data_IF_224292929957
#
_entry.id   IF_224292929957
#
_cell.length_a   1.000
_cell.length_b   1.000
_cell.length_c   1.000
_cell.angle_alpha   90.00
_cell.angle_beta   90.00
_cell.angle_gamma   90.00
#
_symmetry.space_group_name_H-M   'P 1'
#
loop_
_entity.id
_entity.type
_entity.pdbx_description
1 polymer ?
#
# COMPACT_ATOMS: atom_id res chain seq x y z
N UNK A 1 -7.97 19.04 -16.99
CA UNK A 1 -9.24 19.34 -17.62
C UNK A 1 -9.47 20.78 -16.72
N UNK A 2 -9.07 21.14 -15.62
CA UNK A 2 -9.14 22.27 -14.98
C UNK A 2 -8.33 23.37 -15.97
N UNK A 3 -7.13 23.52 -16.41
CA UNK A 3 -6.03 23.78 -16.79
C UNK A 3 -6.94 24.48 -18.12
N UNK A 4 -7.03 23.48 -18.95
CA UNK A 4 -7.85 23.90 -20.12
C UNK A 4 -9.30 24.96 -19.65
N UNK A 5 -9.54 24.95 -19.16
CA UNK A 5 -10.79 25.38 -19.01
C UNK A 5 -10.44 26.51 -18.46
N UNK A 6 -9.63 27.11 -17.62
CA UNK A 6 -9.02 28.21 -16.62
C UNK A 6 -8.61 28.96 -18.12
N UNK A 7 -7.75 28.16 -19.01
CA UNK A 7 -7.24 28.75 -20.38
C UNK A 7 -8.03 29.58 -21.17
N UNK A 8 -8.97 28.68 -21.07
CA UNK A 8 -10.61 29.60 -21.87
C UNK A 8 -11.21 30.53 -21.39
N UNK A 9 -10.74 31.29 -20.13
CA UNK A 9 -10.97 31.72 -19.08
C UNK A 9 -12.29 32.05 -17.81
N UNK A 10 -12.52 30.42 -17.79
CA UNK A 10 -13.61 30.06 -16.61
C UNK A 10 -12.61 30.11 -15.70
N UNK A 11 -13.37 30.93 -14.67
CA UNK A 11 -12.80 30.87 -12.88
C UNK A 11 -12.87 29.71 -12.30
N UNK A 12 -11.59 28.90 -12.52
CA UNK A 12 -11.93 27.31 -11.82
C UNK A 12 -10.63 27.30 -10.66
N UNK A 13 -11.02 26.26 -9.65
CA UNK A 13 -10.14 26.00 -8.48
C UNK A 13 -10.59 24.28 -8.56
N UNK A 14 -8.91 24.09 -8.73
CA UNK A 14 -9.39 22.32 -8.71
C UNK A 14 -8.69 22.18 -7.27
N UNK A 15 -9.42 21.37 -6.87
CA UNK A 15 -9.61 20.13 -5.49
C UNK A 15 -8.75 19.01 -5.42
N UNK A 16 -7.13 19.20 -5.01
CA UNK A 16 -6.43 17.70 -4.95
C UNK A 16 -7.28 16.64 -4.13
N UNK A 17 -7.96 15.73 -5.27
CA UNK A 17 -8.96 14.34 -4.87
C UNK A 17 -8.22 13.13 -5.40
N UNK A 18 -7.40 12.17 -4.30
CA UNK A 18 -6.73 11.08 -5.16
C UNK A 18 -6.36 10.26 -3.15
N UNK A 19 -6.39 9.18 -3.21
CA UNK A 19 -6.17 8.64 -1.76
C UNK A 19 -4.42 8.44 -1.97
N UNK A 20 -3.70 8.73 -3.18
CA UNK A 20 -2.64 8.55 -3.02
C UNK A 20 -1.23 9.22 -2.25
N UNK A 21 -1.72 10.54 -2.12
CA UNK A 21 -1.39 11.95 -1.73
C UNK A 21 -0.35 11.84 -2.28
N UNK A 22 -0.29 11.71 -3.58
CA UNK A 22 1.43 11.85 -4.31
C UNK A 22 0.89 13.16 -5.30
N UNK A 23 0.56 14.30 -4.58
CA UNK A 23 0.27 16.07 -5.44
C UNK A 23 1.28 16.84 -4.77
N UNK A 24 2.14 16.87 -5.84
CA UNK A 24 3.29 18.02 -5.42
C UNK A 24 2.45 19.42 -5.00
N UNK A 25 2.88 20.06 -3.98
CA UNK A 25 2.83 21.34 -3.18
C UNK A 25 1.07 21.07 -2.56
N UNK A 26 0.80 19.58 -1.74
CA UNK A 26 -0.44 19.45 -1.43
C UNK A 26 0.09 18.57 -0.07
N UNK A 27 -0.10 19.02 1.10
CA UNK A 27 -0.13 18.24 2.31
C UNK A 27 -0.64 17.26 2.63
N UNK A 28 -2.24 17.09 2.12
CA UNK A 28 -3.41 16.19 2.68
C UNK A 28 -4.22 16.29 1.00
N UNK A 29 -4.54 15.12 0.44
CA UNK A 29 -5.08 14.91 -0.43
C UNK A 29 -6.60 14.09 -0.13
N UNK A 30 -7.19 14.86 -0.96
CA UNK A 30 -8.88 14.21 -0.13
C UNK A 30 -9.23 12.73 -0.60
N UNK A 31 -9.19 12.15 0.85
CA UNK A 31 -9.69 10.63 0.58
C UNK A 31 -8.30 9.84 1.22
N UNK A 32 -7.00 10.20 1.49
CA UNK A 32 -6.27 9.76 1.62
C UNK A 32 -6.05 9.33 3.28
N UNK A 33 -6.81 9.85 4.12
CA UNK A 33 -6.82 9.42 5.48
C UNK A 33 -7.86 8.42 5.53
N UNK A 34 -8.64 8.53 4.71
CA UNK A 34 -9.55 7.56 5.16
C UNK A 34 -9.11 5.81 4.42
N UNK A 35 -8.35 6.22 2.90
CA UNK A 35 -7.82 4.90 3.01
C UNK A 35 -6.73 4.60 3.87
N UNK A 36 -5.95 5.15 4.51
CA UNK A 36 -4.90 4.42 5.49
C UNK A 36 -6.11 4.11 6.78
N UNK A 37 -7.07 4.83 6.94
CA UNK A 37 -7.71 3.96 8.14
C UNK A 37 -8.27 2.52 7.96
N UNK A 38 -8.82 2.82 6.86
CA UNK A 38 -9.29 1.15 5.81
C UNK A 38 -7.88 0.14 5.73
N UNK A 39 -6.60 0.80 5.10
CA UNK A 39 -5.40 -0.35 5.34
C UNK A 39 -5.20 -0.23 6.90
N UNK A 40 -5.33 0.61 7.72
CA UNK A 40 -4.84 -0.08 9.08
C UNK A 40 -5.85 -0.98 9.75
N UNK A 41 -7.22 -1.01 9.61
CA UNK A 41 -8.26 -1.85 9.99
C UNK A 41 -7.68 -3.19 9.45
N UNK A 42 -6.99 -2.93 8.04
CA UNK A 42 -6.87 -4.60 7.09
C UNK A 42 -5.65 -5.33 7.85
N UNK A 43 -4.52 -3.71 7.97
CA UNK A 43 -3.69 -4.44 9.49
C UNK A 43 -3.83 -5.21 10.67
N UNK A 44 -4.90 -4.79 11.46
CA UNK A 44 -5.11 -4.97 12.82
C UNK A 44 -5.51 -6.37 12.72
N UNK A 45 -6.89 -6.14 11.73
CA UNK A 45 -7.74 -7.88 11.37
C UNK A 45 -6.48 -9.11 10.78
N UNK A 46 -5.09 -8.49 10.28
CA UNK A 46 -4.37 -9.77 10.01
C UNK A 46 -3.40 -10.14 11.37
N UNK A 47 -3.52 -9.14 12.22
CA UNK A 47 -2.47 -9.20 13.64
C UNK A 47 -2.71 -11.02 14.32
N UNK A 48 -4.35 -10.81 14.37
CA UNK A 48 -4.84 -11.59 15.14
C UNK A 48 -4.70 -13.08 14.44
N UNK A 49 -5.10 -12.81 13.23
CA UNK A 49 -4.36 -14.63 12.48
C UNK A 49 -2.97 -15.17 12.16
N UNK A 50 -2.04 -13.92 12.09
CA UNK A 50 -1.02 -14.49 11.99
C UNK A 50 -0.56 -14.81 13.38
N UNK A 51 -0.92 -14.06 14.43
CA UNK A 51 -0.61 -14.70 15.93
C UNK A 51 -0.71 -16.18 16.07
N UNK A 52 -2.54 -16.37 15.90
CA UNK A 52 -3.17 -17.45 15.76
C UNK A 52 -2.50 -19.00 15.52
N UNK A 53 -1.82 -18.59 14.11
CA UNK A 53 -1.12 -19.66 13.48
C UNK A 53 0.05 -19.28 12.80
N UNK A 54 0.76 -18.61 14.05
CA UNK A 54 2.41 -18.22 13.29
C UNK A 54 2.50 -18.43 11.91
N UNK A 55 2.21 -17.20 11.25
CA UNK A 55 2.05 -17.22 10.04
C UNK A 55 3.07 -15.55 9.70
N UNK A 56 3.32 -15.45 8.33
CA UNK A 56 4.22 -14.33 7.43
C UNK A 56 2.80 -13.73 6.94
N UNK A 57 2.31 -12.43 7.22
CA UNK A 57 1.07 -12.15 6.45
C UNK A 57 1.65 -10.89 5.96
N UNK A 58 1.26 -10.57 4.24
CA UNK A 58 1.68 -9.95 4.01
C UNK A 58 0.41 -9.11 2.85
N UNK A 59 0.14 -7.78 3.44
CA UNK A 59 -1.02 -6.80 2.85
C UNK A 59 -0.34 -6.08 1.88
N UNK A 60 -0.91 -6.03 0.80
CA UNK A 60 -0.48 -5.41 -0.03
C UNK A 60 -1.64 -4.29 -0.66
N UNK A 61 -0.99 -3.18 -0.68
CA UNK A 61 -1.81 -1.80 -0.42
C UNK A 61 -1.83 -1.05 -1.66
N UNK A 62 -2.51 -0.06 -2.06
CA UNK A 62 -2.84 0.65 -3.66
C UNK A 62 -1.64 2.35 -3.42
N UNK A 63 -1.40 2.47 -3.70
CA UNK A 63 -0.75 3.96 -3.88
C UNK A 63 0.23 3.88 -4.91
N UNK A 64 0.05 3.77 -6.17
CA UNK A 64 0.66 3.85 -7.18
C UNK A 64 2.43 3.51 -7.36
N UNK A 65 2.60 4.96 -7.82
CA UNK A 65 3.98 5.09 -7.31
C UNK A 65 4.48 5.90 -6.32
N UNK A 66 3.74 6.10 -4.36
CA UNK A 66 4.05 6.69 -3.51
C UNK A 66 3.68 5.73 -2.90
N UNK A 67 4.40 5.43 -1.54
CA UNK A 67 4.34 4.30 -0.68
C UNK A 67 3.63 4.72 0.36
N UNK A 68 2.75 6.50 0.90
CA UNK A 68 1.91 7.18 1.61
C UNK A 68 1.23 6.06 2.47
N UNK A 69 0.18 5.42 1.46
CA UNK A 69 -0.36 4.49 2.78
C UNK A 69 0.02 3.38 3.05
N UNK A 70 0.74 2.60 2.42
CA UNK A 70 1.95 1.68 2.73
C UNK A 70 2.51 2.09 4.03
N UNK A 71 3.33 3.09 4.45
CA UNK A 71 3.83 3.50 5.68
C UNK A 71 2.88 4.21 6.23
N UNK A 72 1.61 5.05 6.18
CA UNK A 72 0.90 5.23 7.38
C UNK A 72 0.37 3.98 8.03
N UNK A 73 -0.27 3.31 7.34
CA UNK A 73 -0.64 1.94 7.79
C UNK A 73 0.03 1.06 8.38
N UNK A 74 1.44 1.12 8.10
CA UNK A 74 2.40 -0.09 8.74
C UNK A 74 2.81 0.74 10.31
N UNK A 75 2.98 1.93 10.04
CA UNK A 75 3.06 2.49 11.39
C UNK A 75 1.82 2.74 12.24
N UNK A 76 0.78 2.98 11.91
CA UNK A 76 0.16 2.82 12.61
C UNK A 76 -1.04 1.60 13.12
N UNK A 77 -0.56 0.50 12.51
CA UNK A 77 -1.48 -1.18 12.52
C UNK A 77 -0.02 -1.94 13.03
N UNK A 78 1.21 -1.50 13.71
CA UNK A 78 2.31 -1.78 14.13
C UNK A 78 3.21 -3.42 12.95
N UNK A 79 2.71 -3.15 11.94
CA UNK A 79 3.47 -4.05 11.07
C UNK A 79 5.17 -3.90 11.29
N UNK A 80 5.78 -5.50 11.06
CA UNK A 80 6.39 -5.32 11.42
C UNK A 80 7.97 -4.97 10.41
N UNK A 81 7.60 -4.95 8.87
CA UNK A 81 7.98 -4.82 7.52
C UNK A 81 6.78 -3.71 7.01
N UNK A 82 7.42 -2.59 6.34
CA UNK A 82 6.94 -1.45 5.51
C UNK A 82 7.88 -1.52 3.66
N UNK A 83 7.26 -2.19 2.87
CA UNK A 83 7.97 -1.83 1.64
C UNK A 83 7.09 -1.03 0.48
N UNK A 84 8.15 0.45 0.72
CA UNK A 84 7.65 1.16 -0.36
C UNK A 84 8.22 1.39 -1.63
N UNK A 85 7.35 2.15 -2.78
CA UNK A 85 8.10 2.40 -4.28
C UNK A 85 9.36 3.12 -4.26
N UNK A 86 9.83 4.29 -3.34
CA UNK A 86 10.78 5.07 -2.78
C UNK A 86 11.74 4.27 -2.10
N UNK A 87 11.67 2.87 -1.88
CA UNK A 87 13.04 2.61 -1.51
C UNK A 87 13.05 1.35 -1.93
N UNK A 88 13.60 0.42 -3.18
CA UNK A 88 14.04 -0.26 -3.86
C UNK A 88 14.43 -1.83 -2.26
N UNK A 89 13.47 -2.50 -2.11
CA UNK A 89 14.13 -3.67 -0.84
C UNK A 89 14.69 -4.48 -1.12
N UNK A 90 15.32 -4.97 -0.12
CA UNK A 90 16.26 -6.55 -0.12
C UNK A 90 15.67 -8.14 0.17
N UNK A 91 15.61 -8.37 -0.71
CA UNK A 91 14.87 -9.62 -0.09
C UNK A 91 15.35 -10.85 0.93
N UNK A 92 16.63 -10.58 1.34
CA UNK A 92 17.13 -11.08 2.08
C UNK A 92 17.08 -10.21 3.65
N UNK A 93 17.10 -9.06 3.78
CA UNK A 93 16.94 -8.22 4.69
C UNK A 93 15.44 -8.28 5.24
N UNK A 94 14.49 -8.43 4.35
CA UNK A 94 13.09 -8.85 4.72
C UNK A 94 12.97 -10.42 5.24
N UNK A 95 13.32 -11.30 5.05
CA UNK A 95 14.29 -12.31 5.23
C UNK A 95 14.65 -12.45 6.76
N UNK A 96 15.47 -11.80 6.83
CA UNK A 96 16.05 -11.21 8.04
C UNK A 96 15.23 -10.88 9.70
N UNK A 97 14.89 -10.16 8.72
CA UNK A 97 13.98 -9.17 9.90
C UNK A 97 12.33 -9.98 10.30
N UNK A 98 12.13 -11.42 9.33
CA UNK A 98 11.04 -12.14 9.30
C UNK A 98 11.77 -13.32 10.52
N UNK A 99 12.96 -13.65 10.38
CA UNK A 99 14.01 -14.28 10.75
C UNK A 99 13.70 -14.32 12.29
N UNK A 100 14.46 -13.10 12.31
CA UNK A 100 14.49 -12.10 13.70
C UNK A 100 13.37 -11.93 14.90
N UNK A 101 12.36 -11.92 13.75
CA UNK A 101 11.08 -11.31 14.81
C UNK A 101 10.39 -13.13 14.95
N UNK A 102 10.43 -14.41 14.39
CA UNK A 102 10.44 -15.75 15.33
C UNK A 102 11.17 -15.79 16.08
N UNK A 103 12.69 -15.89 16.09
CA UNK A 103 13.72 -16.13 16.98
C UNK A 103 13.11 -15.41 18.01
N UNK A 104 12.72 -14.22 18.08
CA UNK A 104 12.45 -13.14 19.42
C UNK A 104 11.32 -13.91 20.11
N UNK A 105 10.80 -14.82 19.59
CA UNK A 105 9.66 -15.21 20.43
C UNK A 105 8.23 -14.92 20.39
N UNK A 106 7.61 -13.67 19.06
CA UNK A 106 6.36 -13.53 19.06
C UNK A 106 6.01 -14.40 17.80
N UNK A 107 6.75 -15.14 17.10
CA UNK A 107 6.02 -16.20 16.29
C UNK A 107 5.00 -15.74 14.79
N UNK A 108 5.13 -14.45 14.55
CA UNK A 108 4.38 -14.35 13.58
C UNK A 108 4.74 -12.79 12.79
N UNK A 109 5.19 -12.27 11.68
CA UNK A 109 5.22 -11.23 10.89
C UNK A 109 4.19 -10.97 10.29
N UNK A 110 3.69 -9.12 10.02
CA UNK A 110 2.58 -8.56 9.07
C UNK A 110 3.72 -7.78 8.16
N UNK A 111 3.91 -7.62 6.45
CA UNK A 111 4.30 -7.12 6.31
C UNK A 111 3.27 -6.49 5.04
N UNK A 112 3.63 -4.73 5.60
CA UNK A 112 2.43 -4.25 4.82
C UNK A 112 3.52 -3.79 3.42
N UNK A 113 2.67 -3.45 2.26
CA UNK A 113 3.88 -3.76 0.71
C UNK A 113 2.91 -2.72 0.24
N UNK A 114 3.37 -1.72 -0.39
CA UNK A 114 2.65 -0.76 -1.74
C UNK A 114 2.74 -1.47 -2.86
N UNK A 115 1.86 -1.72 -3.62
CA UNK A 115 1.45 -1.91 -5.07
C UNK A 115 2.84 -1.95 -6.15
N UNK A 116 3.15 -0.45 -5.74
CA UNK A 116 4.61 0.17 -6.35
C UNK A 116 5.72 -0.46 -6.00
N UNK A 117 5.72 -1.28 -4.82
CA UNK A 117 7.07 -1.26 -4.44
C UNK A 117 8.39 -2.28 -5.28
N UNK A 118 9.03 -2.16 -5.54
CA UNK A 118 10.45 -3.24 -6.32
C UNK A 118 11.20 -3.60 -5.14
N UNK A 119 11.98 -4.54 -5.30
CA UNK A 119 13.09 -5.47 -5.66
C UNK A 119 13.82 -5.00 -5.50
N UNK A 120 15.52 -4.85 -5.37
CA UNK A 120 16.50 -4.12 -5.85
C UNK A 120 17.07 -4.86 -6.87
N UNK A 121 17.56 -3.89 -8.04
CA UNK A 121 17.22 -4.32 -9.37
C UNK A 121 16.17 -5.10 -10.53
N UNK A 122 15.05 -5.00 -9.24
CA UNK A 122 13.41 -6.18 -10.44
C UNK A 122 13.22 -4.66 -10.72
N UNK A 123 11.42 -4.77 -11.39
CA UNK A 123 10.88 -4.56 -12.02
C UNK A 123 9.71 -3.88 -10.99
N UNK A 124 8.69 -3.17 -11.56
CA UNK A 124 7.15 -3.06 -11.63
C UNK A 124 6.64 -4.25 -11.72
N UNK A 125 5.43 -4.85 -10.57
CA UNK A 125 4.58 -6.07 -10.90
C UNK A 125 3.40 -4.93 -11.60
N UNK A 126 2.97 -5.69 -12.86
CA UNK A 126 1.85 -4.87 -13.26
C UNK A 126 1.26 -5.76 -14.53
N UNK A 127 0.21 -5.24 -14.64
CA UNK A 127 -0.90 -6.21 -15.94
C UNK A 127 -1.08 -5.20 -16.71
N UNK A 128 -0.95 -5.77 -18.36
CA UNK A 128 -1.43 -4.74 -19.55
C UNK A 128 -3.23 -4.63 -19.41
N UNK A 129 -3.39 -3.34 -19.37
CA UNK A 129 -5.21 -3.21 -19.61
C UNK A 129 -5.42 -2.73 -20.91
N UNK A 130 -5.87 -3.88 -21.56
CA UNK A 130 -6.00 -3.56 -23.38
C UNK A 130 -7.66 -3.22 -23.18
N UNK A 131 -8.33 -2.41 -22.29
CA UNK A 131 -9.81 -1.66 -22.58
C UNK A 131 -9.54 -0.71 -23.10
N UNK A 132 -9.92 0.19 -23.90
CA UNK A 132 -9.83 1.60 -24.62
C UNK A 132 -10.36 2.50 -23.49
N UNK A 133 -9.47 3.66 -23.73
CA UNK A 133 -9.79 5.02 -22.38
C UNK A 133 -9.45 4.29 -21.11
N UNK A 134 -8.57 3.31 -20.65
CA UNK A 134 -8.34 2.75 -19.69
C UNK A 134 -6.56 3.18 -19.36
N UNK A 135 -6.19 3.48 -17.97
CA UNK A 135 -4.85 3.29 -18.06
C UNK A 135 -4.56 2.49 -18.63
N UNK A 136 -2.94 2.21 -19.21
CA UNK A 136 -2.39 1.27 -19.93
C UNK A 136 -1.71 -0.20 -19.27
N UNK A 137 -1.57 0.53 -17.69
CA UNK A 137 -0.37 -0.11 -17.17
C UNK A 137 -1.30 0.05 -15.47
N UNK A 138 -1.97 -1.46 -15.63
CA UNK A 138 -2.28 -1.44 -13.97
C UNK A 138 -1.52 -2.69 -12.79
N UNK A 139 -1.53 -1.62 -11.88
CA UNK A 139 0.52 -2.25 -11.37
C UNK A 139 -0.78 -2.74 -9.92
N UNK A 140 -0.17 -3.77 -9.56
CA UNK A 140 -0.19 -4.97 -8.22
C UNK A 140 -0.22 -6.33 -8.69
N UNK A 141 0.12 -7.17 -7.91
CA UNK A 141 1.26 -8.49 -7.61
C UNK A 141 2.36 -8.06 -7.09
N UNK A 142 2.41 -7.12 -6.07
CA UNK A 142 4.08 -6.48 -5.55
C UNK A 142 3.62 -7.84 -4.36
N UNK A 143 2.95 -7.74 -3.89
CA UNK A 143 2.71 -8.83 -2.47
C UNK A 143 2.78 -10.34 -2.73
N UNK A 144 2.12 -11.12 -4.19
CA UNK A 144 2.49 -12.20 -4.55
C UNK A 144 3.49 -12.11 -5.07
N UNK A 145 4.40 -11.23 -5.23
CA UNK A 145 5.65 -11.42 -5.80
C UNK A 145 6.72 -11.89 -4.66
N UNK A 146 6.67 -11.14 -3.52
CA UNK A 146 7.25 -10.96 -2.33
C UNK A 146 7.12 -12.25 -1.82
N UNK A 147 5.83 -12.93 -1.88
CA UNK A 147 5.54 -14.03 -1.32
C UNK A 147 6.14 -15.26 -1.89
N UNK A 148 6.47 -14.83 -3.25
CA UNK A 148 7.14 -16.54 -3.91
C UNK A 148 8.81 -15.96 -3.88
N UNK A 149 9.22 -15.01 -3.77
CA UNK A 149 10.50 -14.54 -3.38
C UNK A 149 10.78 -15.34 -2.44
N UNK A 150 10.39 -14.91 -1.23
CA UNK A 150 10.44 -15.28 0.39
C UNK A 150 10.61 -17.15 0.22
N UNK A 151 9.51 -17.70 -0.23
CA UNK A 151 9.05 -19.40 -0.37
C UNK A 151 11.00 -19.80 -0.92
N UNK A 152 11.01 -19.05 -2.55
CA UNK A 152 12.03 -19.53 -3.32
C UNK A 152 13.50 -19.03 -2.88
N UNK A 153 13.49 -18.40 -1.28
CA UNK A 153 14.41 -17.74 -0.50
C UNK A 153 14.49 -19.05 0.69
N UNK A 154 13.65 -20.01 0.89
CA UNK A 154 13.42 -21.03 1.51
C UNK A 154 13.16 -20.74 3.08
N UNK A 155 12.16 -19.77 2.96
CA UNK A 155 11.38 -19.42 4.53
C UNK A 155 11.08 -20.33 4.54
N UNK A 156 11.22 -20.96 6.12
CA UNK A 156 10.49 -21.73 6.61
C UNK A 156 9.10 -21.66 7.06
N UNK A 157 8.46 -20.01 6.88
CA UNK A 157 7.30 -20.24 7.92
C UNK A 157 6.37 -20.11 6.72
N UNK A 158 5.16 -20.32 6.85
CA UNK A 158 4.02 -19.76 5.63
C UNK A 158 3.45 -18.84 5.50
N UNK A 159 3.63 -18.51 4.52
CA UNK A 159 3.51 -17.06 4.44
C UNK A 159 2.06 -17.24 3.14
N UNK A 160 0.96 -15.81 3.64
CA UNK A 160 -0.53 -15.77 3.11
C UNK A 160 -0.32 -14.29 2.73
N UNK A 161 -1.09 -14.08 1.42
CA UNK A 161 -0.63 -13.15 0.52
C UNK A 161 -2.28 -12.16 0.87
N UNK A 162 -2.47 -10.87 1.10
CA UNK A 162 -3.87 -10.36 0.82
C UNK A 162 -3.78 -9.42 0.18
N UNK A 163 -4.92 -8.98 -0.66
CA UNK A 163 -4.34 -7.52 -1.89
C UNK A 163 -5.65 -7.06 -1.21
N UNK A 164 -5.63 -5.92 -0.62
CA UNK A 164 -6.76 -5.11 -0.61
C UNK A 164 -7.82 -4.27 -1.84
N UNK A 165 -6.36 -4.15 -2.84
CA UNK A 165 -7.15 -3.40 -3.45
C UNK A 165 -8.37 -2.50 -3.86
N UNK A 166 -9.55 -2.35 -4.44
CA UNK A 166 -10.15 -1.24 -4.66
C UNK A 166 -11.20 -1.04 -3.18
N UNK A 167 -10.96 -2.51 -1.91
CA UNK A 167 -11.75 -1.85 -0.87
C UNK A 167 -11.35 -0.40 -0.27
N UNK A 168 -10.11 0.18 -0.18
CA UNK A 168 -9.02 1.22 -0.19
C UNK A 168 -10.12 2.51 -0.60
N UNK A 169 -10.58 2.29 -1.51
CA UNK A 169 -11.47 3.03 -2.37
C UNK A 169 -13.00 3.39 -2.26
N UNK A 170 -13.44 2.64 -1.40
CA UNK A 170 -15.03 2.73 -0.35
C UNK A 170 -14.99 2.59 1.17
N UNK A 171 -15.66 2.72 1.30
CA UNK A 171 -16.58 3.25 2.39
C UNK A 171 -16.47 5.06 2.81
N UNK A 172 -17.26 4.64 4.15
CA UNK A 172 -17.72 6.86 4.53
C UNK A 172 -16.09 7.09 5.12
N UNK A 173 -16.17 8.13 4.82
CA UNK A 173 -14.97 9.71 4.36
C UNK A 173 -15.11 9.44 5.93
N UNK A 174 -13.71 9.50 6.85
CA UNK A 174 -13.52 9.51 8.04
C UNK A 174 -13.42 11.44 8.33
N UNK A 175 -13.67 11.67 9.67
CA UNK A 175 -13.53 12.71 10.27
C UNK A 175 -12.81 13.63 9.78
N UNK A 176 -11.67 13.48 9.70
CA UNK A 176 -10.65 14.39 8.64
C UNK A 176 -11.19 14.88 7.75
N UNK A 177 -11.47 14.02 6.83
CA UNK A 177 -11.28 14.27 5.29
C UNK A 177 -12.46 14.70 4.98
N UNK A 178 -13.70 15.04 5.95
CA UNK A 178 -15.22 15.25 5.85
C UNK A 178 -15.16 16.60 6.19
N UNK A 179 -14.09 17.05 7.75
CA UNK A 179 -13.64 18.32 8.20
C UNK A 179 -13.00 19.01 6.64
N UNK A 180 -11.78 18.37 5.87
CA UNK A 180 -10.92 18.77 4.90
C UNK A 180 -12.02 19.50 3.78
N UNK A 181 -12.86 18.70 3.30
CA UNK A 181 -13.98 18.73 2.19
C UNK A 181 -14.84 20.33 2.91
N UNK A 182 -15.48 20.34 3.35
CA UNK A 182 -15.98 21.41 4.07
C UNK A 182 -15.35 22.77 4.33
N UNK A 183 -14.48 23.09 4.21
CA UNK A 183 -13.15 24.09 4.48
C UNK A 183 -13.22 24.60 3.15
#
# INVERSE_FOLDING_TARGET
ISQGLFELGCPIIGVPKTIDNDLSDTDFTFGFQTAVDVATDAVDKLVTTAASHHRVLILEVMGRYAGWIALHASIAGGAEVCLIPEIPYDIDKVMEAIMQRFDNGRGFANIVIAEGAVPIGGELSYTENSTPGAMKIRLGGAGMRLGEELRKGGCPIEIRETILGHLQRGGTPNAFDRILASQ
#
